data_IF_926433959530
#
_entry.id   IF_926433959530
#
_cell.length_a   1.000
_cell.length_b   1.000
_cell.length_c   1.000
_cell.angle_alpha   90.00
_cell.angle_beta   90.00
_cell.angle_gamma   90.00
#
_symmetry.space_group_name_H-M   'P 1'
#
loop_
_entity.id
_entity.type
_entity.pdbx_description
1 polymer ?
#
# COMPACT_ATOMS: atom_id res chain seq x y z
N UNK A 1 2.98 18.58 1.01
CA UNK A 1 2.28 17.49 0.20
C UNK A 1 2.84 16.00 0.26
N UNK A 2 3.90 15.59 0.36
CA UNK A 2 4.56 14.10 0.16
C UNK A 2 3.97 13.63 1.53
N UNK A 3 4.31 14.05 2.95
CA UNK A 3 3.87 13.28 3.69
C UNK A 3 2.29 12.49 3.56
N UNK A 4 1.98 14.22 4.07
CA UNK A 4 0.32 13.69 3.49
C UNK A 4 0.06 11.87 2.37
N UNK A 5 0.52 12.38 1.49
CA UNK A 5 0.37 11.00 0.42
C UNK A 5 0.92 10.07 1.05
N UNK A 6 2.01 9.81 1.65
CA UNK A 6 2.78 8.66 2.64
C UNK A 6 1.70 8.47 3.28
N UNK A 7 0.84 9.32 5.00
CA UNK A 7 0.17 8.85 5.18
C UNK A 7 -1.68 8.09 4.95
N UNK A 8 -2.12 8.65 3.72
CA UNK A 8 -2.67 8.58 3.00
C UNK A 8 -2.86 6.87 3.00
N UNK A 9 -1.32 6.69 2.17
CA UNK A 9 -1.04 5.44 1.50
C UNK A 9 -0.89 4.17 2.70
N UNK A 10 -0.40 4.62 3.68
CA UNK A 10 -0.18 3.80 5.28
C UNK A 10 -1.80 3.86 5.63
N UNK A 11 -2.43 4.48 5.52
CA UNK A 11 -3.66 4.24 6.15
C UNK A 11 -4.48 3.33 5.13
N UNK A 12 -4.46 3.28 3.67
CA UNK A 12 -4.84 2.07 3.06
C UNK A 12 -4.34 1.00 3.46
N UNK A 13 -3.18 1.03 3.43
CA UNK A 13 -2.40 -0.24 3.73
C UNK A 13 -2.62 -0.96 4.95
N UNK A 14 -2.87 -0.33 6.26
CA UNK A 14 -3.24 -0.34 7.39
C UNK A 14 -5.00 -0.81 7.37
N UNK A 15 -5.59 -0.47 6.98
CA UNK A 15 -7.03 -0.92 6.55
C UNK A 15 -7.08 -2.12 6.34
N UNK A 16 -6.30 -2.37 5.11
CA UNK A 16 -6.27 -3.64 4.08
C UNK A 16 -5.54 -4.86 5.36
N UNK A 17 -4.66 -4.56 6.12
CA UNK A 17 -3.96 -5.58 7.04
C UNK A 17 -5.31 -5.89 8.15
N UNK A 18 -6.26 -4.77 8.38
CA UNK A 18 -7.19 -5.33 9.32
C UNK A 18 -8.04 -6.26 8.84
N UNK A 19 -8.54 -6.05 7.31
CA UNK A 19 -9.81 -6.58 6.60
C UNK A 19 -8.79 -7.79 6.74
N UNK A 20 -7.25 -8.17 6.41
CA UNK A 20 -6.89 -9.79 6.05
C UNK A 20 -7.02 -10.22 7.68
N UNK A 21 -6.85 -9.81 8.59
CA UNK A 21 -6.92 -10.21 9.83
C UNK A 21 -7.91 -10.60 10.47
N UNK A 22 -8.97 -9.54 9.82
CA UNK A 22 -10.54 -9.91 10.25
C UNK A 22 -11.06 -11.22 8.89
N UNK A 23 -10.28 -11.65 7.99
CA UNK A 23 -10.52 -12.54 6.93
C UNK A 23 -10.37 -13.84 7.40
N UNK A 24 -8.76 -13.60 7.75
CA UNK A 24 -8.26 -15.30 8.73
C UNK A 24 -8.65 -15.63 10.19
N UNK A 25 -9.39 -14.78 10.53
CA UNK A 25 -9.58 -14.99 11.90
C UNK A 25 -11.44 -16.17 12.17
N UNK A 26 -11.88 -15.25 10.73
CA UNK A 26 -13.24 -16.03 11.00
C UNK A 26 -13.30 -17.28 9.23
N UNK A 27 -11.84 -17.23 9.09
CA UNK A 27 -11.89 -18.25 7.85
C UNK A 27 -13.22 -17.21 6.40
N UNK A 28 -13.55 -15.99 6.57
CA UNK A 28 -14.40 -15.44 6.20
C UNK A 28 -14.08 -15.13 4.39
N UNK A 29 -14.25 -16.11 3.18
CA UNK A 29 -14.06 -16.02 1.88
C UNK A 29 -13.95 -14.60 1.03
N UNK A 30 -15.59 -14.14 1.69
CA UNK A 30 -15.76 -12.51 1.31
C UNK A 30 -14.67 -11.71 1.43
N UNK A 31 -14.43 -11.37 2.99
CA UNK A 31 -13.10 -10.24 3.45
C UNK A 31 -11.82 -11.26 2.70
N UNK A 32 -11.32 -11.75 2.56
CA UNK A 32 -10.87 -12.83 1.99
C UNK A 32 -10.24 -11.95 0.72
N UNK A 33 -11.46 -12.22 -0.66
CA UNK A 33 -11.54 -11.91 -1.82
C UNK A 33 -11.21 -10.59 -1.94
N UNK A 34 -11.87 -9.14 -1.11
CA UNK A 34 -11.93 -7.62 -0.84
C UNK A 34 -10.65 -7.80 -0.53
N UNK A 35 -9.56 -7.95 0.33
CA UNK A 35 -7.95 -7.95 0.32
C UNK A 35 -7.44 -8.30 -0.99
N UNK A 36 -7.57 -9.37 -1.75
CA UNK A 36 -7.08 -9.18 -3.29
C UNK A 36 -7.42 -8.55 -4.05
N UNK A 37 -8.85 -7.66 -4.28
CA UNK A 37 -9.42 -6.83 -5.03
C UNK A 37 -8.66 -5.64 -4.60
N UNK A 38 -7.90 -5.29 -3.39
CA UNK A 38 -7.65 -4.40 -3.01
C UNK A 38 -6.18 -4.16 -3.96
N UNK A 39 -5.79 -4.97 -4.04
CA UNK A 39 -3.89 -5.43 -4.47
C UNK A 39 -3.77 -4.71 -5.53
N UNK A 40 -4.51 -4.39 -6.86
CA UNK A 40 -4.46 -3.61 -7.81
C UNK A 40 -4.12 -2.50 -7.42
N UNK A 41 -5.26 -1.82 -6.50
CA UNK A 41 -5.39 -0.50 -6.60
C UNK A 41 -4.30 0.06 -5.47
N UNK A 42 -3.84 -0.67 -4.55
CA UNK A 42 -2.92 -0.51 -4.10
C UNK A 42 -1.30 -0.17 -4.61
N UNK A 43 -1.53 -1.05 -5.75
CA UNK A 43 -0.45 -1.04 -6.41
C UNK A 43 -0.35 0.53 -7.60
N UNK A 44 -1.44 0.45 -8.24
CA UNK A 44 -1.78 1.88 -8.95
C UNK A 44 -1.77 2.93 -7.91
N UNK A 45 -2.18 2.65 -6.51
CA UNK A 45 -1.74 4.24 -5.90
C UNK A 45 -0.45 4.58 -5.31
N UNK A 46 0.23 3.59 -5.16
CA UNK A 46 2.11 3.60 -5.24
C UNK A 46 2.71 4.01 -6.38
N UNK A 47 2.26 4.19 -7.77
CA UNK A 47 2.41 4.50 -8.56
C UNK A 47 2.40 5.99 -8.90
N UNK A 48 1.16 6.17 -8.96
CA UNK A 48 1.07 7.68 -8.65
C UNK A 48 1.79 8.58 -7.99
N UNK A 49 1.99 8.20 -6.58
CA UNK A 49 2.87 8.94 -5.69
C UNK A 49 4.35 8.51 -5.56
N UNK A 50 4.60 7.78 -6.24
CA UNK A 50 6.15 8.07 -7.02
C UNK A 50 5.79 9.28 -8.10
N UNK A 51 5.26 8.98 -9.35
CA UNK A 51 5.20 9.60 -10.35
C UNK A 51 4.80 11.61 -9.47
N UNK A 52 4.27 11.63 -8.46
CA UNK A 52 3.72 12.91 -8.05
C UNK A 52 5.27 13.35 -7.50
N UNK A 53 5.91 12.42 -6.70
CA UNK A 53 7.18 12.80 -6.19
C UNK A 53 8.50 13.05 -7.26
N UNK A 54 8.31 12.50 -8.41
CA UNK A 54 9.10 12.61 -9.51
C UNK A 54 8.94 14.53 -9.94
N UNK A 55 7.59 14.48 -9.77
CA UNK A 55 7.35 16.12 -10.17
C UNK A 55 7.66 17.03 -9.89
N UNK A 56 7.85 16.29 -8.37
CA UNK A 56 8.44 17.67 -7.43
C UNK A 56 9.58 17.69 -7.47
N UNK A 57 10.51 16.87 -7.63
CA UNK A 57 11.56 17.15 -8.19
C UNK A 57 12.28 17.36 -9.43
N UNK A 58 11.18 17.30 -10.36
CA UNK A 58 11.60 17.80 -11.88
C UNK A 58 11.38 19.53 -11.37
N UNK A 59 10.56 19.82 -10.54
CA UNK A 59 10.28 21.08 -10.43
C UNK A 59 11.49 21.53 -9.45
N UNK A 60 12.63 21.37 -9.44
CA UNK A 60 13.32 21.47 -7.65
C UNK A 60 13.07 21.82 -6.84
N UNK A 61 12.23 21.34 -6.15
CA UNK A 61 11.71 21.99 -4.79
C UNK A 61 12.59 21.11 -3.75
N UNK A 62 13.11 21.93 -2.87
CA UNK A 62 13.85 21.75 -2.06
C UNK A 62 13.63 20.27 -0.66
N UNK A 63 12.91 20.51 -0.16
CA UNK A 63 11.94 19.87 0.85
C UNK A 63 11.87 18.50 0.26
N UNK A 64 11.72 18.13 -1.32
CA UNK A 64 11.60 16.96 -1.64
C UNK A 64 12.91 16.18 -2.26
N UNK A 65 14.02 17.18 -2.77
CA UNK A 65 15.63 16.80 -2.75
C UNK A 65 16.09 16.20 -1.31
N UNK A 66 15.63 17.21 -0.48
CA UNK A 66 16.52 16.62 0.86
C UNK A 66 15.59 15.57 1.18
N UNK A 67 14.69 15.20 0.84
CA UNK A 67 13.95 14.06 2.02
C UNK A 67 14.17 12.82 0.71
N UNK A 68 14.10 13.09 -0.84
CA UNK A 68 13.89 12.07 -1.67
C UNK A 68 14.19 10.40 -1.03
N UNK A 69 15.51 10.13 -0.87
CA UNK A 69 16.09 8.63 -0.70
C UNK A 69 14.65 8.32 0.41
N UNK A 70 14.25 8.63 1.37
CA UNK A 70 13.93 7.97 2.57
C UNK A 70 12.53 8.17 2.44
N UNK A 71 11.98 9.23 1.32
CA UNK A 71 10.43 9.32 0.85
C UNK A 71 10.15 8.07 -0.18
N UNK A 72 11.26 7.73 -0.98
CA UNK A 72 10.83 6.90 -2.34
C UNK A 72 10.97 5.20 -0.86
N UNK A 73 11.49 5.34 -0.51
CA UNK A 73 12.02 4.04 0.53
C UNK A 73 10.74 3.43 1.31
N UNK A 74 9.92 4.82 2.06
CA UNK A 74 8.92 4.44 2.28
C UNK A 74 7.96 3.88 1.38
N UNK A 75 7.67 4.77 0.52
CA UNK A 75 6.51 4.19 -0.45
C UNK A 75 6.80 2.65 -0.90
N UNK A 76 7.77 2.17 -0.92
CA UNK A 76 8.70 0.95 -1.50
C UNK A 76 8.09 -0.16 -0.30
N UNK A 77 8.31 0.36 0.99
CA UNK A 77 8.19 -0.29 1.65
C UNK A 77 6.61 -0.79 2.08
N UNK A 78 6.16 0.43 2.17
CA UNK A 78 4.26 0.30 2.59
C UNK A 78 3.92 -0.73 1.18
N UNK A 79 3.96 -0.90 -0.32
CA UNK A 79 3.79 -1.23 -1.06
C UNK A 79 4.50 -2.75 -0.93
N UNK A 80 5.59 -3.09 -0.54
CA UNK A 80 5.89 -4.57 0.30
C UNK A 80 4.81 -5.10 1.43
N UNK A 81 4.87 -4.05 2.30
CA UNK A 81 3.79 -4.64 3.60
C UNK A 81 2.34 -5.03 2.62
N UNK A 82 2.01 -4.28 1.67
CA UNK A 82 0.63 -4.20 1.27
C UNK A 82 0.80 -5.62 0.33
N UNK A 83 2.14 -6.41 0.01
CA UNK A 83 1.90 -7.67 -1.01
C UNK A 83 2.20 -8.55 0.10
N UNK A 84 2.73 -8.38 1.30
CA UNK A 84 2.82 -9.24 2.48
C UNK A 84 1.35 -9.70 3.29
N UNK A 85 0.58 -8.56 3.27
CA UNK A 85 -0.91 -8.47 3.74
C UNK A 85 -1.66 -9.43 2.74
N UNK A 86 -1.58 -9.30 1.43
CA UNK A 86 -2.58 -9.89 0.31
C UNK A 86 -2.05 -11.66 0.82
N UNK A 87 -1.27 -11.80 0.72
CA UNK A 87 -0.76 -13.21 0.90
C UNK A 87 -1.06 -14.18 2.20
N UNK A 88 -1.77 -13.24 3.37
CA UNK A 88 -2.08 -13.65 4.32
C UNK A 88 -3.73 -14.58 4.05
N UNK A 89 -4.38 -13.77 3.12
CA UNK A 89 -5.64 -14.90 2.62
C UNK A 89 -5.62 -15.62 1.59
N UNK A 90 -4.29 -15.75 0.98
CA UNK A 90 -4.41 -16.60 -0.45
C UNK A 90 -4.89 -18.28 0.82
N UNK A 91 -4.30 -18.85 1.75
CA UNK A 91 -5.00 -19.89 1.97
C UNK A 91 -6.62 -20.20 2.55
N UNK A 92 -7.17 -18.83 3.04
CA UNK A 92 -8.73 -18.92 2.93
C UNK A 92 -9.54 -19.22 1.44
N UNK A 93 -8.93 -19.16 0.89
CA UNK A 93 -9.59 -18.94 -0.60
C UNK A 93 -9.30 -20.28 -1.34
N UNK A 94 -7.91 -20.48 -1.30
CA UNK A 94 -7.21 -22.12 -1.87
C UNK A 94 -8.29 -23.38 -1.40
N UNK A 95 -8.02 -23.44 0.40
CA UNK A 95 -9.50 -24.41 0.82
C UNK A 95 -10.65 -24.61 0.07
N UNK A 96 -10.91 -26.08 -0.26
CA UNK A 96 -11.70 -26.90 -1.10
C UNK A 96 -12.58 -27.99 0.08
#
# INVERSE_FOLDING_TARGET
AGWAEILEFHGMVTKNLETAIAAFATSDRTLAQHVLDQRPVTRQRERELRESHLGRLRAGLAESLETSEIHLDILTNLKRISSHVSALVFPILEEV
#
